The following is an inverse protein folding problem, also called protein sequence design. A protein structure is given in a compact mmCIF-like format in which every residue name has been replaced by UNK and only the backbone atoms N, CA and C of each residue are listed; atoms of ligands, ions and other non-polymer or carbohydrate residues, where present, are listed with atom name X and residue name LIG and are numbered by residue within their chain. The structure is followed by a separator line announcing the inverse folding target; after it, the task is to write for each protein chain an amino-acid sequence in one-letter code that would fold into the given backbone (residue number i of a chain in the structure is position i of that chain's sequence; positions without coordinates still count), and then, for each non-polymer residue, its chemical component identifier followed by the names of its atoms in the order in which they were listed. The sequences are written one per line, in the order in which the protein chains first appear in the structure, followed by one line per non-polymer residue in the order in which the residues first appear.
data_IF_530280849985
#
_entry.id   IF_530280849985
#
_cell.length_a   1.000
_cell.length_b   1.000
_cell.length_c   1.000
_cell.angle_alpha   90.00
_cell.angle_beta   90.00
_cell.angle_gamma   90.00
#
_symmetry.space_group_name_H-M   'P 1'
#
loop_
_entity.id
_entity.type
_entity.pdbx_description
1 polymer ?
#
# COMPACT_ATOMS: atom_id res chain seq x y z
N UNK A 1 -14.92 48.66 31.82
CA UNK A 1 -13.14 48.64 31.57
C UNK A 1 -13.06 46.56 31.82
N UNK A 2 -14.27 45.65 31.77
CA UNK A 2 -14.34 44.79 31.29
C UNK A 2 -14.26 44.98 29.52
N UNK A 3 -15.01 45.53 29.29
CA UNK A 3 -14.94 45.74 27.14
C UNK A 3 -13.73 45.44 26.68
N UNK A 4 -12.42 46.21 27.41
CA UNK A 4 -11.14 46.12 26.32
C UNK A 4 -10.33 44.63 26.70
N UNK A 5 -10.95 44.10 27.66
CA UNK A 5 -10.24 43.03 27.74
C UNK A 5 -10.61 41.90 26.82
N UNK A 6 -12.18 41.61 26.81
CA UNK A 6 -12.95 40.84 26.42
C UNK A 6 -12.77 40.95 24.93
N UNK A 7 -12.74 42.24 24.15
CA UNK A 7 -12.39 42.80 23.04
C UNK A 7 -10.82 42.18 22.40
N UNK A 8 -9.80 42.48 23.47
CA UNK A 8 -8.31 42.03 23.01
C UNK A 8 -8.62 40.42 22.72
N UNK A 9 -9.00 39.71 23.88
CA UNK A 9 -9.01 38.72 23.36
C UNK A 9 -10.09 37.68 22.41
N UNK A 10 -10.82 38.54 21.90
CA UNK A 10 -11.39 38.14 20.69
C UNK A 10 -11.08 38.37 19.35
N UNK A 11 -9.78 39.49 19.38
CA UNK A 11 -8.93 40.04 18.23
C UNK A 11 -7.58 38.78 18.17
N UNK A 12 -7.52 38.14 19.52
CA UNK A 12 -6.47 37.12 19.31
C UNK A 12 -7.26 35.75 18.87
N UNK A 13 -8.15 35.71 19.35
CA UNK A 13 -9.18 34.47 18.55
C UNK A 13 -9.53 34.99 17.62
N UNK A 14 -9.75 35.75 16.95
CA UNK A 14 -10.04 35.93 15.31
C UNK A 14 -8.75 35.44 14.16
N UNK A 15 -7.45 36.23 14.87
CA UNK A 15 -6.66 36.20 14.40
C UNK A 15 -5.88 34.71 14.29
N UNK A 16 -5.70 33.91 15.76
CA UNK A 16 -5.83 32.44 15.79
C UNK A 16 -6.62 31.67 14.67
N UNK A 17 -7.71 32.00 14.56
CA UNK A 17 -8.87 31.06 13.79
C UNK A 17 -8.61 31.56 12.50
N UNK A 18 -8.09 32.60 11.55
CA UNK A 18 -7.55 32.59 10.43
C UNK A 18 -6.12 32.42 9.90
N UNK A 19 -5.38 31.73 11.04
CA UNK A 19 -4.21 30.61 10.83
C UNK A 19 -4.82 29.19 10.65
N UNK A 20 -5.92 29.43 11.25
CA UNK A 20 -6.03 27.40 11.68
C UNK A 20 -6.70 27.27 10.05
N UNK A 21 -7.28 28.07 9.84
CA UNK A 21 -8.06 27.36 8.83
C UNK A 21 -6.69 26.82 7.27
N UNK A 22 -6.22 27.90 7.01
CA UNK A 22 -5.09 27.77 6.32
C UNK A 22 -4.33 26.34 6.70
N UNK A 23 -3.64 25.97 7.88
CA UNK A 23 -3.41 25.21 8.50
C UNK A 23 -3.64 24.01 8.38
N UNK A 24 -5.44 23.50 8.27
CA UNK A 24 -5.86 22.46 7.81
C UNK A 24 -5.96 22.45 6.31
N UNK A 25 -6.18 23.12 5.23
CA UNK A 25 -6.15 23.14 4.14
C UNK A 25 -4.78 22.60 3.44
N UNK A 26 -3.46 22.98 4.33
CA UNK A 26 -1.71 22.67 3.99
C UNK A 26 -1.72 21.29 4.50
N UNK A 27 -2.36 21.04 5.39
CA UNK A 27 -2.40 19.63 6.16
C UNK A 27 -3.06 18.68 4.96
N UNK A 28 -4.39 18.76 5.00
CA UNK A 28 -5.28 18.36 4.02
C UNK A 28 -4.30 17.76 2.38
N UNK A 29 -3.52 19.29 1.89
CA UNK A 29 -2.76 18.78 0.43
C UNK A 29 -1.59 18.03 0.83
N UNK A 30 -0.88 18.10 1.89
CA UNK A 30 0.33 17.03 2.15
C UNK A 30 -0.43 15.69 2.77
N UNK A 31 -1.31 15.63 3.23
CA UNK A 31 -1.85 13.88 2.74
C UNK A 31 -2.67 13.41 1.61
N UNK A 32 -3.04 14.33 1.44
CA UNK A 32 -3.45 14.03 -0.64
C UNK A 32 -1.67 13.71 -1.24
N UNK A 33 -1.03 14.41 -1.03
CA UNK A 33 0.54 14.25 -1.70
C UNK A 33 0.97 13.05 -1.33
N UNK A 34 1.04 12.55 -0.03
CA UNK A 34 1.90 11.55 0.80
C UNK A 34 0.66 10.22 0.11
N UNK A 35 -0.64 10.28 -0.16
CA UNK A 35 -1.86 8.90 -0.49
C UNK A 35 -1.31 9.04 -2.20
N UNK A 36 -0.45 10.62 -2.92
CA UNK A 36 -0.93 10.10 -4.31
C UNK A 36 0.36 9.19 -4.13
N UNK A 37 1.49 9.84 -3.64
CA UNK A 37 2.77 9.04 -3.46
C UNK A 37 2.92 7.62 -3.37
N UNK A 38 2.07 6.81 -2.33
CA UNK A 38 1.96 5.81 -2.20
C UNK A 38 1.48 4.61 -3.26
N UNK A 39 -0.11 5.58 -3.62
CA UNK A 39 -0.62 5.03 -4.87
C UNK A 39 -0.05 4.99 -6.48
N UNK A 40 0.85 5.96 -6.54
CA UNK A 40 1.94 5.78 -7.81
C UNK A 40 2.75 4.44 -7.68
N UNK A 41 3.50 4.49 -6.18
CA UNK A 41 4.79 3.16 -5.90
C UNK A 41 3.72 2.27 -6.44
N UNK A 42 3.07 1.98 -5.27
CA UNK A 42 1.90 0.63 -5.33
C UNK A 42 1.48 -0.03 -6.78
N UNK A 43 0.77 0.67 -7.03
CA UNK A 43 0.35 0.87 -8.99
C UNK A 43 1.72 0.20 -9.72
N UNK A 44 2.72 1.09 -9.65
CA UNK A 44 4.04 0.81 -10.70
C UNK A 44 4.51 -0.26 -9.99
N UNK A 45 5.11 -0.42 -8.57
CA UNK A 45 5.68 -1.96 -8.32
C UNK A 45 4.15 -3.39 -9.09
N UNK A 46 3.34 -2.89 -8.71
CA UNK A 46 2.29 -4.05 -9.39
C UNK A 46 2.52 -4.47 -10.54
N UNK A 47 2.31 -3.16 -11.55
CA UNK A 47 2.69 -2.91 -12.86
C UNK A 47 4.07 -3.89 -13.40
N UNK A 48 4.80 -3.18 -12.10
CA UNK A 48 6.27 -3.97 -13.21
C UNK A 48 6.22 -5.30 -13.00
N UNK A 49 5.69 -6.38 -11.79
CA UNK A 49 5.23 -7.38 -12.21
C UNK A 49 4.73 -7.76 -12.54
N UNK A 50 3.77 -7.25 -13.67
CA UNK A 50 2.48 -8.09 -14.50
C UNK A 50 3.10 -7.79 -15.62
N UNK A 51 3.84 -7.05 -15.94
CA UNK A 51 4.96 -6.67 -16.96
C UNK A 51 5.92 -7.53 -16.83
N UNK A 52 6.80 -8.19 -16.13
CA UNK A 52 7.66 -8.43 -15.84
C UNK A 52 7.67 -10.46 -15.60
N UNK A 53 6.37 -10.59 -14.75
CA UNK A 53 6.10 -12.09 -14.33
C UNK A 53 7.07 -12.44 -13.43
N UNK A 54 7.93 -11.25 -12.83
CA UNK A 54 8.92 -11.17 -11.88
C UNK A 54 9.15 -10.57 -10.96
N UNK A 55 8.91 -10.99 -9.35
CA UNK A 55 9.65 -9.69 -8.25
C UNK A 55 10.79 -10.03 -7.94
N UNK A 56 11.49 -8.88 -7.96
CA UNK A 56 12.97 -8.80 -7.71
C UNK A 56 13.53 -8.12 -6.61
N UNK A 57 14.06 -8.47 -5.54
CA UNK A 57 14.84 -7.30 -4.26
C UNK A 57 15.16 -5.89 -4.86
N UNK A 58 15.24 -5.77 -5.86
CA UNK A 58 15.44 -4.39 -6.55
C UNK A 58 14.19 -3.62 -6.31
N UNK A 59 13.18 -3.98 -7.34
CA UNK A 59 11.99 -3.63 -7.39
C UNK A 59 11.38 -3.38 -5.67
N UNK A 60 11.13 -4.26 -4.99
CA UNK A 60 10.70 -4.54 -3.74
C UNK A 60 11.63 -3.48 -3.08
N UNK A 61 12.81 -2.79 -2.75
CA UNK A 61 13.53 -2.02 -2.03
C UNK A 61 13.12 -0.93 -2.54
N UNK A 62 12.62 -0.61 -4.37
CA UNK A 62 12.55 0.67 -4.46
C UNK A 62 11.47 0.82 -4.45
N UNK A 63 9.99 0.15 -3.96
CA UNK A 63 8.85 -0.04 -3.91
C UNK A 63 8.85 1.03 -2.42
N UNK A 64 9.84 0.65 -1.57
CA UNK A 64 9.85 0.71 -0.50
C UNK A 64 10.12 2.37 0.26
N UNK A 65 11.26 2.24 -0.70
CA UNK A 65 11.86 3.67 -0.59
C UNK A 65 11.26 4.58 -1.04
N UNK A 66 10.14 4.70 -2.24
CA UNK A 66 9.40 5.58 -3.10
C UNK A 66 8.03 5.88 -1.60
N UNK A 67 7.50 4.58 -1.09
CA UNK A 67 6.83 4.37 0.15
C UNK A 67 7.11 5.81 1.30
N UNK A 68 8.59 5.10 1.45
CA UNK A 68 9.18 6.03 2.61
C UNK A 68 9.54 7.56 2.16
N UNK A 69 9.15 7.91 0.95
CA UNK A 69 9.48 9.50 0.88
C UNK A 69 8.41 10.17 0.91
N UNK A 70 7.32 9.46 1.14
CA UNK A 70 5.77 10.20 1.59
C UNK A 70 5.90 10.60 2.98
N UNK A 71 6.92 10.73 3.33
CA UNK A 71 7.25 11.28 4.67
C UNK A 71 6.59 10.20 5.75
N UNK A 72 5.66 9.05 5.41
CA UNK A 72 4.52 8.49 6.29
C UNK A 72 5.43 6.80 6.10
N UNK A 73 5.19 6.29 7.77
CA UNK A 73 5.81 4.88 7.41
C UNK A 73 3.96 3.85 7.18
N UNK A 74 4.39 3.03 6.28
CA UNK A 74 3.45 1.89 5.98
C UNK A 74 3.56 0.54 6.17
N UNK A 75 2.67 0.03 6.85
CA UNK A 75 2.75 -1.75 6.70
C UNK A 75 2.36 -2.38 5.55
N UNK A 76 2.96 -2.65 4.68
CA UNK A 76 3.16 -3.78 3.42
C UNK A 76 2.25 -4.91 3.36
N UNK A 77 1.43 -5.22 3.01
CA UNK A 77 0.73 -6.24 2.82
C UNK A 77 0.42 -6.64 1.55
N UNK A 78 1.65 -7.88 1.06
CA UNK A 78 1.28 -8.71 -0.06
C UNK A 78 0.85 -9.84 -0.17
N UNK A 79 0.20 -10.40 -1.32
CA UNK A 79 -0.34 -11.14 -1.43
C UNK A 79 -0.16 -12.17 -2.95
N UNK A 80 0.33 -13.16 -3.10
CA UNK A 80 0.30 -14.03 -4.60
C UNK A 80 -0.82 -15.17 -4.49
N UNK A 81 -1.11 -15.22 -5.17
CA UNK A 81 -2.38 -16.73 -5.86
C UNK A 81 -1.45 -16.79 -6.60
N UNK A 82 -0.76 -18.18 -6.67
CA UNK A 82 -0.55 -19.01 -7.68
C UNK A 82 -1.39 -20.10 -7.97
N UNK A 83 -1.24 -20.09 -9.64
CA UNK A 83 -2.15 -20.86 -9.97
C UNK A 83 -1.80 -22.57 -10.19
N UNK A 84 -2.42 -23.04 -9.65
CA UNK A 84 -1.81 -24.87 -9.59
C UNK A 84 -2.37 -25.54 -11.56
N UNK A 85 -1.50 -25.51 -11.81
CA UNK A 85 -1.98 -26.21 -13.68
C UNK A 85 -2.59 -27.42 -13.26
N UNK A 86 -2.33 -29.10 -12.79
CA UNK A 86 -2.56 -29.87 -12.22
C UNK A 86 -4.02 -30.02 -11.83
N UNK A 87 -4.37 -29.71 -11.29
CA UNK A 87 -5.90 -29.43 -10.39
C UNK A 87 -6.65 -29.25 -11.22
N UNK A 88 -6.93 -29.03 -12.03
CA UNK A 88 -8.34 -28.46 -12.93
C UNK A 88 -7.98 -29.94 -14.43
N UNK A 89 -6.90 -30.28 -14.86
CA UNK A 89 -6.66 -31.39 -15.42
C UNK A 89 -7.08 -32.70 -14.72
N UNK A 90 -6.65 -33.19 -13.37
CA UNK A 90 -6.98 -34.11 -12.48
C UNK A 90 -8.12 -34.28 -11.99
N UNK A 91 -8.83 -32.60 -12.07
CA UNK A 91 -10.42 -32.97 -11.63
C UNK A 91 -11.32 -33.46 -12.92
N UNK A 92 -11.08 -32.99 -13.74
CA UNK A 92 -11.69 -33.55 -15.45
C UNK A 92 -10.89 -34.47 -15.42
N UNK A 93 -9.91 -35.53 -15.74
CA UNK A 93 -9.38 -36.44 -15.61
C UNK A 93 -10.30 -37.51 -15.10
N UNK A 94 -10.67 -37.09 -13.68
CA UNK A 94 -11.11 -37.87 -12.91
C UNK A 94 -12.73 -38.27 -12.85
N UNK A 95 -13.66 -36.73 -13.43
CA UNK A 95 -15.02 -36.46 -13.32
C UNK A 95 -15.41 -36.28 -14.80
N UNK A 96 -15.02 -36.10 -15.86
CA UNK A 96 -15.27 -35.78 -16.54
C UNK A 96 -16.54 -34.51 -16.78
N UNK A 97 -15.62 -33.91 -16.18
CA UNK A 97 -16.76 -32.19 -16.16
C UNK A 97 -15.74 -31.00 -15.86
N UNK A 98 -15.36 -30.15 -16.11
CA UNK A 98 -14.58 -29.08 -16.15
C UNK A 98 -13.70 -28.54 -14.78
N UNK A 99 -12.77 -29.04 -14.98
CA UNK A 99 -12.37 -28.52 -13.22
C UNK A 99 -11.54 -27.20 -13.32
N UNK A 100 -11.93 -26.53 -11.99
CA UNK A 100 -12.31 -25.22 -11.55
C UNK A 100 -10.55 -24.60 -11.43
N UNK A 101 -10.00 -24.14 -11.72
CA UNK A 101 -9.15 -23.77 -11.12
C UNK A 101 -8.32 -23.14 -9.87
N UNK A 102 -7.65 -23.86 -9.46
CA UNK A 102 -7.17 -24.01 -7.84
C UNK A 102 -5.86 -22.88 -7.70
N UNK A 103 -6.28 -22.00 -6.86
CA UNK A 103 -4.84 -21.04 -6.46
C UNK A 103 -4.40 -21.47 -4.69
N UNK A 104 -3.18 -21.36 -4.61
CA UNK A 104 -2.22 -21.23 -3.61
C UNK A 104 -1.68 -19.75 -2.99
N UNK A 105 -1.92 -19.82 -2.02
CA UNK A 105 -1.75 -18.11 -1.42
C UNK A 105 -0.30 -18.13 -0.77
N UNK A 106 0.61 -17.12 -1.27
CA UNK A 106 1.88 -16.80 -0.77
C UNK A 106 1.64 -15.32 -0.28
N UNK A 107 2.56 -15.37 1.50
CA UNK A 107 2.42 -14.25 2.12
C UNK A 107 3.45 -13.23 2.06
N UNK A 108 3.30 -12.32 2.48
CA UNK A 108 4.55 -11.16 2.54
C UNK A 108 5.78 -11.79 3.56
N UNK A 109 5.53 -12.33 4.54
CA UNK A 109 6.64 -12.71 5.34
C UNK A 109 7.64 -14.19 4.35
N UNK A 110 6.76 -14.96 3.20
CA UNK A 110 7.49 -15.88 2.74
C UNK A 110 8.21 -15.12 1.23
N UNK A 111 7.42 -13.89 0.89
CA UNK A 111 8.00 -13.05 -0.47
C UNK A 111 9.28 -12.68 0.22
N UNK A 112 9.65 -11.66 1.21
CA UNK A 112 10.69 -11.55 2.35
C UNK A 112 11.41 -12.43 2.14
N UNK A 113 11.71 -13.73 2.74
CA UNK A 113 11.94 -14.70 3.09
C UNK A 113 12.89 -15.18 1.86
N UNK A 114 12.14 -15.59 0.36
CA UNK A 114 12.51 -15.81 -1.06
C UNK A 114 13.23 -14.72 -1.36
N UNK A 115 13.28 -13.55 -1.39
CA UNK A 115 13.87 -12.17 -1.55
C UNK A 115 15.09 -12.26 -1.09
N UNK A 116 15.11 -12.51 0.65
CA UNK A 116 16.36 -12.77 1.57
C UNK A 116 17.21 -13.32 1.60
N UNK A 117 16.66 -14.95 1.97
CA UNK A 117 17.44 -16.42 2.01
C UNK A 117 17.80 -17.30 1.03
N UNK A 118 18.20 -16.48 -0.02
CA UNK A 118 18.71 -17.20 -1.40
C UNK A 118 20.40 -17.17 -0.84
N UNK A 119 20.62 -17.77 -0.09
CA UNK A 119 22.20 -17.95 0.05
C UNK A 119 23.10 -18.83 -0.95
N UNK A 120 23.75 -17.73 -1.64
CA UNK A 120 24.63 -18.29 -3.01
C UNK A 120 24.64 -17.70 -4.06
N UNK A 121 25.31 -16.83 -4.41
CA UNK A 121 25.16 -15.73 -5.78
C UNK A 121 24.65 -14.90 -6.34
N UNK A 122 25.43 -13.40 -5.92
CA UNK A 122 25.17 -11.87 -5.82
C UNK A 122 24.86 -11.74 -7.37
N UNK A 123 23.68 -12.61 -8.16
CA UNK A 123 23.61 -12.10 -9.12
C UNK A 123 21.90 -12.30 -9.30
N UNK A 124 21.01 -11.56 -9.27
CA UNK A 124 19.50 -11.36 -9.44
C UNK A 124 18.21 -12.61 -8.24
N UNK A 125 18.88 -11.99 -7.04
CA UNK A 125 17.16 -12.73 -6.35
C UNK A 125 15.71 -12.17 -6.78
N UNK A 126 15.17 -13.46 -7.95
CA UNK A 126 14.02 -12.88 -8.23
C UNK A 126 13.29 -14.39 -8.30
N UNK A 127 11.78 -13.70 -7.63
CA UNK A 127 10.87 -14.81 -7.72
C UNK A 127 10.26 -14.48 -9.07
N UNK A 128 9.94 -15.59 -9.55
CA UNK A 128 9.20 -16.11 -11.38
C UNK A 128 7.93 -16.08 -10.76
N UNK A 129 6.90 -15.62 -11.19
CA UNK A 129 5.33 -15.92 -11.67
C UNK A 129 5.04 -16.24 -12.66
N UNK A 130 3.98 -17.00 -13.03
CA UNK A 130 3.68 -17.74 -14.17
C UNK A 130 2.82 -17.11 -14.66
N UNK A 131 2.37 -16.88 -15.40
CA UNK A 131 0.92 -16.34 -16.41
C UNK A 131 -0.49 -17.24 -15.59
N UNK A 132 -1.28 -16.34 -15.62
CA UNK A 132 -2.68 -16.73 -14.38
C UNK A 132 -2.55 -16.32 -13.08
N UNK A 133 -1.29 -16.48 -12.48
CA UNK A 133 -1.01 -15.77 -10.72
C UNK A 133 -1.58 -14.54 -10.72
N UNK A 134 -1.77 -14.30 -9.67
CA UNK A 134 -3.66 -12.77 -9.33
C UNK A 134 -2.02 -12.64 -7.98
N UNK A 135 -1.74 -11.68 -8.63
CA UNK A 135 -0.69 -10.64 -7.35
C UNK A 135 -2.02 -9.45 -6.57
N UNK A 136 -1.90 -9.34 -5.18
CA UNK A 136 -2.22 -8.09 -4.56
C UNK A 136 -1.56 -7.38 -3.29
N UNK A 137 -1.62 -6.12 -3.45
CA UNK A 137 -0.54 -5.49 -2.75
C UNK A 137 -1.41 -4.47 -1.64
N UNK A 138 -1.08 -3.95 -0.63
CA UNK A 138 -2.36 -3.01 0.25
C UNK A 138 -1.23 -2.52 0.74
N UNK A 139 -1.24 -0.94 0.75
CA UNK A 139 -0.07 -0.60 1.74
C UNK A 139 -0.82 0.40 2.72
N UNK A 140 -0.61 0.06 4.14
CA UNK A 140 -1.59 0.97 4.96
C UNK A 140 -0.79 1.85 6.01
N UNK A 141 -1.92 3.11 6.27
CA UNK A 141 -0.64 3.95 7.13
C UNK A 141 -0.63 3.75 8.16
N UNK A 142 0.80 3.38 9.14
CA UNK A 142 0.61 3.21 10.24
C UNK A 142 0.62 4.46 11.26
N UNK A 143 1.18 5.75 10.52
CA UNK A 143 0.78 7.03 11.77
C UNK A 143 -0.17 7.96 11.17
N UNK A 144 -0.77 8.63 12.19
CA UNK A 144 -1.66 9.66 12.29
C UNK A 144 -1.08 10.99 11.85
N UNK A 145 -1.92 11.46 10.67
CA UNK A 145 -1.16 12.43 10.06
C UNK A 145 -1.89 14.15 10.80
N UNK A 146 -0.96 14.70 9.91
CA UNK A 146 -1.41 16.17 10.61
C UNK A 146 -2.46 16.43 10.55
N UNK A 147 -3.44 16.70 9.33
CA UNK A 147 -4.59 16.68 9.09
C UNK A 147 -5.94 15.54 9.91
N UNK A 148 -5.55 14.53 10.30
CA UNK A 148 -6.57 13.48 10.93
C UNK A 148 -6.03 14.19 12.37
N UNK A 149 -5.09 14.58 13.21
CA UNK A 149 -4.61 15.02 14.16
C UNK A 149 -5.71 16.44 14.24
N UNK A 150 -5.22 17.69 13.29
CA UNK A 150 -6.24 18.62 13.20
C UNK A 150 -7.61 18.28 13.28
N UNK A 151 -8.52 17.39 12.48
CA UNK A 151 -10.19 16.98 12.04
C UNK A 151 -10.11 16.09 13.69
N UNK A 152 -9.20 15.66 14.26
CA UNK A 152 -9.95 14.91 15.78
C UNK A 152 -9.85 15.90 17.02
N UNK A 153 -8.92 17.09 16.37
CA UNK A 153 -9.36 18.26 17.80
C UNK A 153 -10.80 18.92 16.95
N UNK A 154 -11.04 19.04 15.74
CA UNK A 154 -12.33 19.44 15.08
C UNK A 154 -13.13 18.79 15.34
N UNK A 155 -13.72 17.52 15.13
CA UNK A 155 -14.44 16.78 14.99
C UNK A 155 -15.03 15.50 16.16
N UNK A 156 -13.98 15.52 16.76
CA UNK A 156 -13.63 14.19 17.88
C UNK A 156 -14.50 13.37 18.01
N UNK A 157 -13.90 12.14 16.33
CA UNK A 157 -14.10 10.63 16.36
C UNK A 157 -13.30 10.19 17.09
N UNK A 158 -14.60 9.86 18.17
CA UNK A 158 -14.25 8.67 19.52
C UNK A 158 -14.61 7.44 18.70
N UNK A 159 -13.50 7.00 17.87
CA UNK A 159 -13.78 5.27 17.89
C UNK A 159 -12.99 4.70 16.61
N UNK A 160 -12.14 3.64 16.90
CA UNK A 160 -11.52 2.70 16.20
C UNK A 160 -10.11 3.22 15.28
N UNK A 161 -9.10 2.54 15.40
CA UNK A 161 -7.54 3.00 15.19
C UNK A 161 -8.17 3.33 13.58
N UNK A 162 -7.50 4.12 13.16
CA UNK A 162 -7.24 5.29 11.63
C UNK A 162 -6.06 4.97 10.73
N UNK A 163 -6.44 2.97 10.90
CA UNK A 163 -5.55 2.61 9.39
C UNK A 163 -6.10 3.27 7.97
N UNK A 164 -5.77 3.88 7.57
CA UNK A 164 -5.70 4.30 6.26
C UNK A 164 -5.51 3.75 5.58
N UNK A 165 -6.36 2.93 4.46
CA UNK A 165 -5.63 2.39 3.38
C UNK A 165 -4.98 3.02 2.21
N UNK A 166 -3.65 3.68 2.46
CA UNK A 166 -3.24 4.47 1.46
C UNK A 166 -3.19 4.11 0.09
N UNK A 167 -2.60 2.84 -0.18
CA UNK A 167 -2.71 2.62 -1.73
C UNK A 167 -2.97 1.42 -1.53
N UNK A 168 -3.55 0.30 -2.56
CA UNK A 168 -4.21 -0.98 -3.02
C UNK A 168 -3.42 -0.89 -5.01
N UNK A 169 -3.11 -2.16 -4.80
CA UNK A 169 -2.93 -2.92 -5.90
C UNK A 169 -3.12 -4.11 -6.71
N UNK A 170 -3.99 -4.58 -7.49
CA UNK A 170 -3.81 -5.98 -8.37
C UNK A 170 -4.16 -5.88 -9.52
N UNK A 171 -3.27 -7.14 -10.08
CA UNK A 171 -3.88 -7.47 -11.11
C UNK A 171 -3.59 -9.24 -11.46
N UNK A 172 -3.50 -9.67 -12.72
CA UNK A 172 -3.34 -11.06 -13.04
C UNK A 172 -1.67 -10.95 -13.95
N UNK A 173 -0.75 -11.69 -13.58
CA UNK A 173 0.15 -11.63 -14.49
C UNK A 173 0.07 -12.50 -15.83
N UNK A 174 0.40 -11.79 -17.06
CA UNK A 174 0.24 -11.99 -18.00
C UNK A 174 1.03 -12.48 -19.20
N UNK A 175 2.24 -12.81 -18.33
CA UNK A 175 3.59 -13.38 -18.85
C UNK A 175 4.36 -14.11 -17.86
N UNK A 176 4.78 -15.23 -18.40
CA UNK A 176 5.84 -16.01 -17.37
C UNK A 176 7.02 -15.49 -17.13
N UNK A 177 7.52 -14.91 -16.00
CA UNK A 177 9.02 -14.47 -15.84
C UNK A 177 10.37 -15.18 -16.03
N UNK A 178 9.92 -16.41 -17.05
CA UNK A 178 10.85 -17.57 -16.88
C UNK A 178 11.15 -17.37 -17.82
N UNK A 179 11.96 -16.47 -18.57
CA UNK A 179 12.75 -16.11 -19.52
C UNK A 179 14.09 -15.41 -19.51
#
# INVERSE_FOLDING_TARGET
MEESTTDIIGIFAAVALMFLVPLVLLADRNDDISQLIANSATSSFVENIIKTGTITSEDYANYINQLNSSGNTYDVSIEIKVLDPNYAQEYTNRRNELGSNQYYSIYTTQIEEKLSNNGGNESNKKIVLKDGDVISVIAKNNNLTLSQSLKNIYYTISGEELHIVAATGSGIIAINGAT
#
